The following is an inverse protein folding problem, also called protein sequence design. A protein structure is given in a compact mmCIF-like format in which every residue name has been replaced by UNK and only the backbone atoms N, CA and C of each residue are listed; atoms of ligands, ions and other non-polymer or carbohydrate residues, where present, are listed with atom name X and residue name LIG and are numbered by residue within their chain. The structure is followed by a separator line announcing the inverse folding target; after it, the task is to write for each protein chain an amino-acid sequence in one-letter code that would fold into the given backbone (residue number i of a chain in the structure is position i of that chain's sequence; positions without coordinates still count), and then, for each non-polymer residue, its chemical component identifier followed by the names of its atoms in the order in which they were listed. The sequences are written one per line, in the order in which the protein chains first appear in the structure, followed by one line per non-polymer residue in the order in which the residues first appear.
data_IF_167533621057
#
_entry.id   IF_167533621057
#
_cell.length_a   1.000
_cell.length_b   1.000
_cell.length_c   1.000
_cell.angle_alpha   90.00
_cell.angle_beta   90.00
_cell.angle_gamma   90.00
#
_symmetry.space_group_name_H-M   'P 1'
#
loop_
_entity.id
_entity.type
_entity.pdbx_description
1 polymer ?
#
# COMPACT_ATOMS: atom_id res chain seq x y z
N UNK A 1 21.92 4.18 70.89
CA UNK A 1 21.87 4.88 70.16
C UNK A 1 20.69 3.73 68.96
N UNK A 2 19.58 4.05 69.07
CA UNK A 2 19.26 3.14 67.51
C UNK A 2 19.04 4.49 66.28
N UNK A 3 19.38 3.65 65.18
CA UNK A 3 19.75 4.39 63.86
C UNK A 3 18.12 4.36 63.42
N UNK A 4 18.08 5.82 63.29
CA UNK A 4 16.64 6.12 62.80
C UNK A 4 17.10 6.39 60.93
N UNK A 5 16.41 4.79 60.75
CA UNK A 5 16.30 4.89 59.00
C UNK A 5 15.19 5.86 58.68
N UNK A 6 15.54 6.95 57.77
CA UNK A 6 14.88 7.95 57.11
C UNK A 6 14.46 6.79 56.15
N UNK A 7 13.06 6.65 56.26
CA UNK A 7 12.65 5.67 55.36
C UNK A 7 11.88 6.80 54.38
N UNK A 8 12.28 7.44 53.18
CA UNK A 8 11.89 7.97 51.99
C UNK A 8 10.64 7.48 51.80
N UNK A 9 9.08 7.79 51.78
CA UNK A 9 8.37 7.47 51.23
C UNK A 9 8.19 7.55 49.14
N UNK A 10 8.81 6.33 49.10
CA UNK A 10 8.73 5.55 47.75
C UNK A 10 7.31 4.99 47.31
N UNK A 11 6.69 6.24 46.81
CA UNK A 11 5.78 6.56 45.68
C UNK A 11 4.95 7.48 45.76
N UNK A 12 4.70 8.45 45.03
CA UNK A 12 3.76 9.54 45.09
C UNK A 12 2.40 9.09 44.32
N UNK A 13 1.27 8.66 45.28
CA UNK A 13 0.64 8.22 44.97
C UNK A 13 -0.80 9.02 43.42
N UNK A 14 -0.71 7.61 42.52
CA UNK A 14 -1.01 8.35 41.44
C UNK A 14 -2.22 8.78 41.63
N UNK A 15 -3.30 9.82 42.52
CA UNK A 15 -4.30 10.25 42.40
C UNK A 15 -3.80 11.62 43.18
N UNK A 16 -2.48 11.95 43.48
CA UNK A 16 -2.19 12.85 44.34
C UNK A 16 -2.78 14.30 43.90
N UNK A 17 -2.57 14.86 42.86
CA UNK A 17 -3.06 15.77 42.27
C UNK A 17 -4.64 16.03 42.16
N UNK A 18 -5.26 14.85 42.27
CA UNK A 18 -6.87 14.90 42.51
C UNK A 18 -7.13 15.23 43.69
N UNK A 19 -6.49 14.10 44.63
CA UNK A 19 -6.87 14.70 46.40
C UNK A 19 -6.42 15.84 46.73
N UNK A 20 -5.15 16.24 46.24
CA UNK A 20 -5.48 17.85 46.38
C UNK A 20 -6.35 18.92 46.14
N UNK A 21 -6.90 18.65 44.67
CA UNK A 21 -7.79 19.72 44.64
C UNK A 21 -9.15 19.37 45.14
N UNK A 22 -9.19 18.49 45.56
CA UNK A 22 -10.86 18.13 46.39
C UNK A 22 -10.19 18.68 48.07
N UNK A 23 -8.95 18.72 48.52
CA UNK A 23 -8.92 19.38 49.83
C UNK A 23 -8.70 20.55 49.48
N UNK A 24 -8.23 21.17 48.87
CA UNK A 24 -7.76 22.51 49.04
C UNK A 24 -7.97 23.13 48.14
N UNK A 25 -9.45 22.71 46.95
CA UNK A 25 -9.27 23.26 45.80
C UNK A 25 -8.40 23.64 44.77
N UNK A 26 -9.00 24.35 43.77
CA UNK A 26 -8.26 24.45 42.50
C UNK A 26 -7.67 26.20 43.10
N UNK A 27 -7.14 27.04 42.21
CA UNK A 27 -6.69 28.15 42.04
C UNK A 27 -7.89 29.01 41.78
N UNK A 28 -7.84 30.01 42.75
CA UNK A 28 -9.67 30.79 43.10
C UNK A 28 -9.64 31.58 41.56
N UNK A 29 -8.59 31.87 40.45
CA UNK A 29 -8.90 32.46 39.03
C UNK A 29 -8.82 31.20 38.15
N UNK A 30 -9.06 29.77 38.40
CA UNK A 30 -8.80 29.02 37.75
C UNK A 30 -9.96 29.05 36.52
N UNK A 31 -11.04 29.10 36.79
CA UNK A 31 -12.55 29.02 36.32
C UNK A 31 -12.76 30.53 35.34
N UNK A 32 -11.80 31.61 35.45
CA UNK A 32 -12.14 32.74 35.19
C UNK A 32 -11.19 32.53 33.79
N UNK A 33 -9.80 31.57 34.09
CA UNK A 33 -8.83 31.98 33.12
C UNK A 33 -9.43 30.52 32.00
N UNK A 34 -9.99 29.91 32.26
CA UNK A 34 -10.59 28.66 31.61
C UNK A 34 -11.17 29.46 30.49
N UNK A 35 -12.44 29.91 30.74
CA UNK A 35 -13.24 30.63 30.61
C UNK A 35 -12.66 31.68 29.68
N UNK A 36 -11.99 32.81 30.04
CA UNK A 36 -11.20 33.64 29.10
C UNK A 36 -10.20 32.88 28.01
N UNK A 37 -9.90 31.78 28.27
CA UNK A 37 -9.24 31.13 27.16
C UNK A 37 -10.03 30.41 26.08
N UNK A 38 -11.21 30.01 26.65
CA UNK A 38 -12.45 29.03 25.25
C UNK A 38 -12.66 30.52 24.63
N UNK A 39 -13.20 31.22 25.40
CA UNK A 39 -13.87 32.66 24.52
C UNK A 39 -12.41 33.05 23.69
N UNK A 40 -11.59 32.97 23.50
CA UNK A 40 -10.65 33.27 22.99
C UNK A 40 -9.93 32.59 21.67
N UNK A 41 -10.47 31.34 21.70
CA UNK A 41 -9.81 30.21 20.73
C UNK A 41 -10.31 30.76 19.44
N UNK A 42 -11.41 31.12 19.28
CA UNK A 42 -12.33 31.53 17.92
C UNK A 42 -11.13 32.42 17.27
N UNK A 43 -10.65 34.10 17.82
CA UNK A 43 -9.81 34.55 17.50
C UNK A 43 -8.22 34.33 17.13
N UNK A 44 -7.92 33.55 18.18
CA UNK A 44 -6.98 32.86 17.99
C UNK A 44 -6.49 31.97 16.60
N UNK A 45 -7.89 31.56 16.48
CA UNK A 45 -7.77 30.27 15.37
C UNK A 45 -7.96 31.08 13.99
N UNK A 46 -8.33 31.71 13.94
CA UNK A 46 -8.47 33.08 12.60
C UNK A 46 -7.70 33.76 12.34
N UNK A 47 -6.72 33.72 13.32
CA UNK A 47 -5.42 34.75 13.47
C UNK A 47 -4.32 34.25 13.19
N UNK A 48 -4.55 32.55 13.54
CA UNK A 48 -3.40 31.96 13.32
C UNK A 48 -3.51 30.99 11.34
N UNK A 49 -4.92 31.24 10.96
CA UNK A 49 -4.80 30.91 10.04
C UNK A 49 -4.43 31.91 9.22
N UNK A 50 -4.28 32.86 9.09
CA UNK A 50 -3.90 34.11 8.32
C UNK A 50 -2.55 34.75 8.94
N UNK A 51 -2.09 34.31 10.15
CA UNK A 51 -0.61 34.56 10.23
C UNK A 51 0.58 33.41 9.80
N UNK A 52 0.20 32.23 9.74
CA UNK A 52 1.02 31.07 9.70
C UNK A 52 1.32 31.02 8.18
N UNK A 53 2.70 30.92 8.45
CA UNK A 53 3.22 30.73 6.86
C UNK A 53 3.84 29.79 6.83
N UNK A 54 4.45 29.40 5.54
CA UNK A 54 5.03 27.67 5.17
C UNK A 54 4.07 26.52 5.44
N UNK A 55 5.19 25.77 5.76
CA UNK A 55 4.67 24.27 6.46
C UNK A 55 4.15 23.99 7.46
N UNK A 56 3.75 25.47 8.26
CA UNK A 56 2.51 25.40 9.56
C UNK A 56 1.42 26.07 9.03
N UNK A 57 1.33 26.43 8.09
CA UNK A 57 0.00 26.79 7.64
C UNK A 57 -0.54 25.62 7.15
N UNK A 58 0.41 25.10 6.46
CA UNK A 58 -0.40 23.61 5.13
C UNK A 58 -0.69 23.01 6.52
N UNK A 59 0.16 22.37 7.47
CA UNK A 59 -0.23 21.52 8.87
C UNK A 59 -1.39 21.77 9.52
N UNK A 60 -1.52 23.22 9.86
CA UNK A 60 -2.61 24.08 10.65
C UNK A 60 -4.35 24.03 9.66
N UNK A 61 -4.09 24.21 8.63
CA UNK A 61 -4.92 23.92 7.51
C UNK A 61 -5.57 22.33 7.51
N UNK A 62 -4.71 21.02 7.48
CA UNK A 62 -4.51 19.67 7.27
C UNK A 62 -5.60 19.72 8.34
N UNK A 63 -5.50 19.74 10.04
CA UNK A 63 -5.40 19.58 10.75
C UNK A 63 -6.89 20.26 10.77
N UNK A 64 -7.61 21.45 10.95
CA UNK A 64 -9.01 22.33 10.51
C UNK A 64 -9.63 21.35 9.32
N UNK A 65 -9.26 20.72 8.31
CA UNK A 65 -9.77 19.94 7.53
C UNK A 65 -10.50 19.02 7.74
N UNK A 66 -9.52 17.91 8.91
CA UNK A 66 -9.82 16.97 9.19
C UNK A 66 -10.78 16.84 10.51
N UNK A 67 -10.92 17.70 11.06
CA UNK A 67 -11.64 18.51 12.29
C UNK A 67 -13.12 18.47 12.03
N UNK A 68 -13.20 19.38 11.05
CA UNK A 68 -14.30 20.17 9.85
C UNK A 68 -15.38 18.07 9.59
N UNK A 69 -14.42 17.93 8.92
CA UNK A 69 -14.63 16.33 8.18
C UNK A 69 -15.46 15.24 9.58
N UNK A 70 -14.62 15.14 10.55
CA UNK A 70 -14.96 14.64 12.03
C UNK A 70 -16.16 15.06 12.60
N UNK A 71 -16.44 16.75 12.46
CA UNK A 71 -17.49 16.83 13.14
C UNK A 71 -18.49 16.85 12.53
N UNK A 72 -18.51 16.87 10.76
CA UNK A 72 -19.82 16.68 9.94
C UNK A 72 -19.84 15.03 9.99
N UNK A 73 -19.12 14.12 10.02
CA UNK A 73 -19.56 12.75 10.26
C UNK A 73 -20.26 12.75 11.26
N UNK A 74 -19.82 13.39 12.63
CA UNK A 74 -20.66 13.21 14.22
C UNK A 74 -22.08 13.54 13.86
N UNK A 75 -21.84 15.16 13.16
CA UNK A 75 -23.71 15.81 12.86
C UNK A 75 -24.85 14.57 12.08
N UNK A 76 -23.60 14.37 11.08
CA UNK A 76 -24.22 13.31 10.38
C UNK A 76 -25.13 11.82 10.68
N UNK A 77 -24.13 11.47 11.57
CA UNK A 77 -24.65 10.15 12.17
C UNK A 77 -25.41 10.26 13.69
N UNK A 78 -25.73 11.42 13.98
CA UNK A 78 -26.62 11.79 14.81
C UNK A 78 -28.01 12.38 14.42
N UNK A 79 -27.82 12.58 12.95
CA UNK A 79 -28.95 13.14 12.43
C UNK A 79 -29.92 11.70 11.77
N UNK A 80 -28.92 10.97 11.27
CA UNK A 80 -29.17 9.39 10.74
C UNK A 80 -29.68 8.88 11.81
N UNK A 81 -29.33 8.73 12.83
CA UNK A 81 -29.54 7.92 14.20
C UNK A 81 -31.07 8.39 14.87
N UNK A 82 -31.66 9.53 14.66
CA UNK A 82 -32.66 10.44 15.16
C UNK A 82 -33.74 9.94 13.76
N UNK A 83 -33.49 10.35 12.53
CA UNK A 83 -34.54 9.25 11.35
C UNK A 83 -34.43 8.01 12.03
N UNK A 84 -35.58 7.36 12.08
CA UNK A 84 -35.68 6.15 12.47
C UNK A 84 -36.19 5.44 10.39
N UNK A 85 -34.51 5.89 9.89
CA UNK A 85 -35.38 4.96 8.68
C UNK A 85 -36.21 3.50 8.78
N UNK A 86 -37.66 4.07 8.63
CA UNK A 86 -38.09 2.62 8.49
C UNK A 86 -37.60 1.38 7.18
N UNK A 87 -36.50 0.45 8.49
CA UNK A 87 -35.91 -0.98 8.13
C UNK A 87 -35.03 -0.29 6.59
N UNK A 88 -34.38 -1.06 6.41
CA UNK A 88 -33.09 -0.95 5.33
C UNK A 88 -34.59 -0.91 3.91
N UNK A 89 -34.74 0.29 3.36
CA UNK A 89 -34.96 0.39 1.73
C UNK A 89 -34.63 -0.69 1.09
N UNK A 90 -35.72 -2.14 1.41
CA UNK A 90 -35.52 -3.23 0.43
C UNK A 90 -34.63 -3.00 -0.92
N UNK A 91 -33.44 -3.78 -1.16
CA UNK A 91 -33.00 -3.79 -2.40
C UNK A 91 -33.60 -3.61 -3.35
N UNK A 92 -33.89 -2.14 -4.57
CA UNK A 92 -34.67 -2.36 -5.02
C UNK A 92 -34.10 -3.05 -6.76
N UNK A 93 -34.85 -4.14 -6.69
CA UNK A 93 -35.23 -5.12 -7.76
C UNK A 93 -36.10 -6.22 -7.17
N UNK A 94 -36.92 -6.11 -8.41
CA UNK A 94 -38.14 -6.95 -8.07
C UNK A 94 -37.96 -8.25 -7.82
N UNK A 95 -36.72 -9.02 -7.03
CA UNK A 95 -36.44 -10.64 -7.32
C UNK A 95 -35.55 -10.79 -6.28
N UNK A 96 -35.61 -11.32 -4.76
CA UNK A 96 -35.21 -11.68 -3.54
C UNK A 96 -34.09 -12.44 -4.21
N UNK A 97 -32.69 -12.28 -4.00
CA UNK A 97 -31.35 -13.00 -4.61
C UNK A 97 -30.96 -13.46 -3.29
N UNK A 98 -30.74 -15.35 -3.55
CA UNK A 98 -30.30 -15.50 -2.52
C UNK A 98 -28.47 -14.98 -1.86
N UNK A 99 -28.33 -15.12 -0.15
CA UNK A 99 -27.31 -14.46 0.05
C UNK A 99 -25.77 -14.87 -0.94
N UNK A 100 -25.43 -16.01 -1.82
CA UNK A 100 -24.65 -15.98 -2.48
C UNK A 100 -24.39 -15.63 -4.04
N UNK A 101 -26.15 -14.54 -3.93
CA UNK A 101 -25.49 -14.12 -5.20
C UNK A 101 -25.63 -12.37 -5.07
N UNK A 102 -25.83 -11.88 -3.49
CA UNK A 102 -25.83 -10.53 -3.69
C UNK A 102 -24.88 -9.63 -3.78
N UNK A 103 -23.91 -10.49 -3.62
CA UNK A 103 -22.42 -9.55 -4.23
C UNK A 103 -22.15 -10.18 -5.60
N UNK A 104 -22.66 -10.91 -6.72
CA UNK A 104 -22.24 -10.88 -7.99
C UNK A 104 -23.62 -10.10 -8.81
N UNK A 105 -23.29 -8.59 -8.37
CA UNK A 105 -24.37 -7.90 -9.43
C UNK A 105 -23.93 -8.03 -10.88
N UNK A 106 -24.81 -8.83 -11.88
CA UNK A 106 -25.46 -9.17 -13.33
C UNK A 106 -26.18 -7.36 -13.54
N UNK A 107 -26.00 -6.47 -14.29
CA UNK A 107 -26.50 -5.61 -14.66
C UNK A 107 -27.94 -6.17 -15.69
N UNK A 108 -29.24 -6.33 -15.48
CA UNK A 108 -30.11 -6.98 -16.05
C UNK A 108 -30.88 -5.78 -17.27
N UNK A 109 -30.32 -5.43 -18.35
CA UNK A 109 -30.61 -4.71 -18.86
C UNK A 109 -30.83 -5.97 -20.40
N UNK A 110 -32.07 -5.69 -20.54
CA UNK A 110 -32.81 -6.76 -21.85
C UNK A 110 -32.49 -6.29 -22.66
N UNK A 111 -32.11 -5.12 -23.18
CA UNK A 111 -31.50 -4.02 -24.56
C UNK A 111 -30.13 -4.36 -24.72
N UNK A 112 -29.36 -5.51 -23.68
CA UNK A 112 -27.93 -5.79 -24.24
C UNK A 112 -28.07 -7.30 -25.10
N UNK A 113 -28.69 -7.61 -25.45
CA UNK A 113 -28.49 -9.20 -26.37
C UNK A 113 -28.01 -8.55 -27.73
N UNK A 114 -28.35 -7.50 -28.36
CA UNK A 114 -27.95 -7.21 -29.49
C UNK A 114 -26.19 -6.72 -29.69
N UNK A 115 -25.79 -5.91 -28.50
CA UNK A 115 -24.51 -5.29 -28.43
C UNK A 115 -23.81 -6.70 -27.71
N UNK A 116 -24.40 -7.59 -26.97
CA UNK A 116 -23.42 -8.51 -26.58
C UNK A 116 -22.71 -9.48 -27.54
N UNK A 117 -22.81 -9.53 -28.57
CA UNK A 117 -22.33 -10.66 -29.92
C UNK A 117 -21.02 -9.72 -29.96
N UNK A 118 -21.10 -8.61 -30.02
CA UNK A 118 -19.63 -7.91 -30.13
C UNK A 118 -18.95 -7.89 -29.28
N UNK A 119 -19.93 -7.76 -28.31
CA UNK A 119 -19.09 -7.11 -26.58
C UNK A 119 -18.63 -9.18 -25.87
N UNK A 120 -18.94 -9.76 -26.64
CA UNK A 120 -18.74 -11.44 -26.83
C UNK A 120 -17.36 -11.09 -27.27
N UNK A 121 -17.28 -10.78 -28.31
CA UNK A 121 -15.86 -10.95 -29.11
C UNK A 121 -15.15 -10.38 -28.30
N UNK A 122 -15.10 -8.90 -28.32
CA UNK A 122 -14.39 -8.14 -27.15
C UNK A 122 -14.12 -8.71 -25.84
N UNK A 123 -14.85 -9.01 -24.79
CA UNK A 123 -14.78 -9.70 -24.08
C UNK A 123 -14.19 -11.21 -23.85
N UNK A 124 -14.03 -11.85 -25.21
CA UNK A 124 -13.11 -13.35 -25.32
C UNK A 124 -11.65 -12.59 -25.47
N UNK A 125 -11.37 -11.68 -25.98
CA UNK A 125 -9.75 -10.71 -25.54
C UNK A 125 -9.62 -10.36 -24.60
N UNK A 126 -10.62 -8.91 -23.89
CA UNK A 126 -10.88 -8.95 -22.11
C UNK A 126 -10.52 -9.74 -21.69
N UNK A 127 -11.37 -11.06 -21.03
CA UNK A 127 -11.06 -12.28 -20.24
C UNK A 127 -9.55 -12.79 -20.06
N UNK A 128 -8.84 -12.59 -20.78
CA UNK A 128 -7.36 -13.15 -20.54
C UNK A 128 -6.58 -11.71 -20.48
N UNK A 129 -6.96 -10.60 -20.40
CA UNK A 129 -5.82 -9.76 -20.41
C UNK A 129 -5.70 -9.39 -18.96
N UNK A 130 -3.95 -9.24 -18.92
CA UNK A 130 -3.63 -8.84 -17.81
C UNK A 130 -4.19 -7.56 -16.92
N UNK A 131 -3.91 -7.29 -15.82
CA UNK A 131 -4.48 -5.98 -15.51
C UNK A 131 -3.56 -4.72 -15.86
N UNK A 132 -2.20 -4.92 -16.18
CA UNK A 132 -1.63 -3.88 -16.91
C UNK A 132 -1.17 -4.55 -18.41
N UNK A 133 -2.14 -4.26 -19.05
CA UNK A 133 -1.65 -4.79 -20.59
C UNK A 133 -0.48 -3.86 -21.82
N UNK A 134 -0.42 -2.59 -20.73
CA UNK A 134 0.57 -1.90 -21.69
C UNK A 134 1.31 -0.76 -20.45
N UNK A 135 2.53 -1.19 -20.69
CA UNK A 135 3.47 -0.15 -19.79
C UNK A 135 4.74 0.81 -20.79
N UNK A 136 4.65 1.62 -19.75
CA UNK A 136 5.75 2.68 -20.04
C UNK A 136 7.12 2.28 -20.58
N UNK A 137 7.50 2.25 -21.64
CA UNK A 137 8.42 2.24 -22.70
C UNK A 137 10.09 2.30 -21.33
N UNK A 138 11.01 2.01 -21.04
CA UNK A 138 12.02 2.35 -20.43
C UNK A 138 13.31 2.49 -21.65
N UNK A 139 14.10 3.37 -21.82
CA UNK A 139 15.05 3.56 -22.00
C UNK A 139 16.39 2.32 -21.96
N UNK A 140 17.12 2.01 -23.15
CA UNK A 140 18.22 1.01 -22.23
C UNK A 140 19.68 1.85 -21.58
N UNK A 141 19.18 3.12 -22.02
CA UNK A 141 19.90 3.60 -21.30
C UNK A 141 19.58 4.10 -19.71
N UNK A 142 18.09 4.17 -19.54
CA UNK A 142 17.91 3.86 -17.81
C UNK A 142 18.15 2.63 -17.12
N UNK A 143 18.31 1.51 -18.06
CA UNK A 143 18.19 -0.32 -17.21
C UNK A 143 19.80 -0.11 -17.31
N UNK A 144 20.30 0.37 -18.26
CA UNK A 144 22.07 0.09 -18.23
C UNK A 144 23.17 1.56 -17.97
N UNK A 145 23.56 0.88 -16.92
CA UNK A 145 24.92 1.99 -16.12
C UNK A 145 25.86 1.27 -17.06
N UNK A 146 26.86 2.53 -17.60
CA UNK A 146 27.93 2.01 -18.24
C UNK A 146 28.98 1.82 -17.27
N UNK A 147 30.21 1.16 -17.18
CA UNK A 147 30.97 1.09 -16.01
C UNK A 147 32.38 0.60 -16.89
N UNK A 148 33.03 2.04 -16.50
CA UNK A 148 34.80 2.24 -17.19
C UNK A 148 35.60 1.58 -16.44
N UNK A 149 36.37 0.79 -16.68
CA UNK A 149 37.79 0.02 -16.51
C UNK A 149 38.91 0.32 -17.43
N UNK A 150 40.01 -0.21 -16.02
CA UNK A 150 41.07 0.72 -16.57
C UNK A 150 41.95 1.59 -15.67
N UNK A 151 43.10 1.18 -15.64
CA UNK A 151 43.99 1.78 -14.30
C UNK A 151 44.07 3.75 -14.37
N UNK A 152 44.10 3.87 -15.37
CA UNK A 152 44.15 5.33 -15.80
C UNK A 152 43.78 6.39 -16.37
N UNK A 153 42.86 5.76 -17.39
CA UNK A 153 42.04 6.43 -18.01
C UNK A 153 41.09 6.02 -18.30
N UNK A 154 39.86 5.07 -17.66
CA UNK A 154 38.49 4.54 -17.90
C UNK A 154 38.36 4.10 -19.12
N UNK A 155 39.55 4.36 -19.97
CA UNK A 155 38.82 3.85 -21.37
C UNK A 155 37.84 2.64 -21.79
N UNK A 156 37.85 1.54 -21.20
CA UNK A 156 37.56 0.67 -21.23
C UNK A 156 35.87 0.53 -20.60
N UNK A 157 34.65 0.87 -21.51
CA UNK A 157 33.39 0.96 -21.12
C UNK A 157 32.55 -0.18 -21.80
N UNK A 158 32.57 -1.68 -21.68
CA UNK A 158 32.09 -2.94 -22.19
C UNK A 158 31.23 -3.43 -21.22
N UNK A 159 31.21 -3.05 -20.18
CA UNK A 159 30.47 -3.63 -18.94
C UNK A 159 29.45 -2.94 -18.91
N UNK A 160 28.05 -3.04 -18.28
CA UNK A 160 26.52 -2.88 -18.37
C UNK A 160 26.18 -3.29 -16.68
N UNK A 161 25.81 -2.21 -16.02
CA UNK A 161 25.60 -2.42 -14.65
C UNK A 161 23.99 -2.09 -14.71
N UNK A 162 22.68 -3.23 -14.19
CA UNK A 162 21.78 -2.76 -14.10
C UNK A 162 20.89 -2.37 -12.84
N UNK A 163 20.52 -1.11 -12.98
CA UNK A 163 20.45 -0.40 -12.83
C UNK A 163 18.91 -0.34 -11.57
N UNK A 164 17.80 -1.17 -12.21
CA UNK A 164 16.44 -1.79 -12.06
C UNK A 164 17.15 -3.07 -11.53
N UNK A 165 15.63 -3.49 -9.86
CA UNK A 165 15.78 -4.63 -9.68
C UNK A 165 15.39 -5.81 -9.88
N UNK A 166 16.35 -6.77 -9.80
CA UNK A 166 16.29 -7.83 -10.08
C UNK A 166 15.72 -9.15 -10.23
N UNK A 167 15.48 -10.55 -10.11
CA UNK A 167 15.31 -11.63 -9.57
C UNK A 167 16.75 -12.70 -10.16
N UNK A 168 17.83 -13.14 -9.07
CA UNK A 168 18.69 -14.24 -9.54
C UNK A 168 17.86 -15.89 -8.79
N UNK A 169 17.99 -16.85 -10.37
CA UNK A 169 17.42 -17.86 -9.49
C UNK A 169 18.37 -18.24 -8.20
N UNK A 170 18.02 -19.13 -6.45
CA UNK A 170 18.72 -19.82 -5.92
C UNK A 170 20.09 -20.25 -5.52
N UNK A 171 20.43 -21.02 -7.46
CA UNK A 171 21.23 -21.56 -7.70
C UNK A 171 22.43 -20.61 -8.57
N UNK A 172 22.43 -19.09 -7.96
CA UNK A 172 23.27 -17.68 -8.94
C UNK A 172 24.84 -17.65 -8.31
N UNK A 173 25.16 -18.18 -9.12
CA UNK A 173 27.07 -18.20 -8.68
C UNK A 173 27.65 -16.97 -10.15
N UNK A 174 27.89 -16.03 -9.21
CA UNK A 174 28.39 -14.60 -10.51
C UNK A 174 29.99 -15.30 -10.92
N UNK A 175 29.53 -14.95 -12.22
CA UNK A 175 30.60 -15.24 -13.53
C UNK A 175 31.98 -14.66 -12.96
N UNK A 176 33.03 -15.10 -13.82
CA UNK A 176 34.40 -14.57 -13.44
C UNK A 176 34.25 -12.82 -14.22
N UNK A 177 34.90 -11.65 -13.33
CA UNK A 177 34.73 -10.60 -13.87
C UNK A 177 35.71 -10.02 -15.07
N UNK A 178 36.38 -11.20 -15.77
CA UNK A 178 36.69 -10.56 -17.08
C UNK A 178 35.90 -11.05 -18.25
N UNK A 179 34.60 -12.20 -18.00
CA UNK A 179 33.60 -12.43 -18.43
C UNK A 179 32.65 -11.70 -18.52
N UNK A 180 32.05 -11.18 -17.53
CA UNK A 180 30.91 -10.77 -16.74
C UNK A 180 30.58 -9.16 -17.56
N UNK A 181 29.88 -8.87 -18.64
CA UNK A 181 29.42 -7.99 -19.17
C UNK A 181 28.33 -7.13 -18.49
N UNK A 182 26.84 -8.29 -18.17
CA UNK A 182 25.96 -7.46 -17.32
C UNK A 182 26.13 -7.80 -15.75
N UNK A 183 26.32 -6.75 -15.14
CA UNK A 183 26.65 -6.81 -13.49
C UNK A 183 25.11 -6.76 -12.97
N UNK A 184 24.27 -7.29 -11.94
CA UNK A 184 23.29 -7.63 -11.21
C UNK A 184 24.04 -7.05 -10.01
N UNK A 185 23.95 -5.98 -9.35
CA UNK A 185 24.21 -5.60 -7.99
C UNK A 185 23.60 -6.05 -7.22
N UNK A 186 23.84 -7.43 -5.78
CA UNK A 186 23.31 -7.69 -4.94
C UNK A 186 22.12 -7.30 -3.82
N UNK A 187 22.40 -5.43 -4.01
CA UNK A 187 21.71 -4.55 -3.62
C UNK A 187 19.87 -4.87 -3.96
N UNK A 188 20.05 -4.88 -5.41
CA UNK A 188 18.78 -4.94 -6.14
C UNK A 188 17.91 -6.38 -6.28
N UNK A 189 19.22 -7.17 -5.97
CA UNK A 189 18.86 -8.50 -5.79
C UNK A 189 17.22 -9.26 -5.42
N UNK A 190 15.72 -9.39 -5.49
CA UNK A 190 14.54 -9.60 -4.72
C UNK A 190 14.71 -11.11 -4.74
N UNK A 191 14.16 -11.67 -3.88
CA UNK A 191 13.74 -12.88 -3.64
C UNK A 191 12.53 -13.25 -3.35
N UNK A 192 11.67 -12.58 -3.00
CA UNK A 192 10.14 -12.36 -2.57
C UNK A 192 9.84 -11.49 -3.09
N UNK A 193 8.35 -11.31 -3.22
CA UNK A 193 7.15 -10.40 -3.63
C UNK A 193 6.01 -10.36 -2.98
N UNK A 194 5.35 -9.18 -2.47
CA UNK A 194 4.37 -8.63 -1.75
C UNK A 194 3.57 -9.42 -2.91
N UNK A 195 2.68 -9.99 -2.67
CA UNK A 195 1.46 -10.80 -4.37
C UNK A 195 0.02 -10.35 -3.13
N UNK A 196 -1.04 -9.24 -3.59
CA UNK A 196 -2.12 -9.47 -3.56
C UNK A 196 -3.33 -10.12 -4.36
N UNK A 197 -4.26 -11.14 -3.77
CA UNK A 197 -4.93 -12.26 -4.24
C UNK A 197 -6.26 -11.13 -4.25
N UNK A 198 -6.69 -10.89 -5.17
CA UNK A 198 -7.98 -9.49 -5.88
C UNK A 198 -9.47 -9.95 -5.54
N UNK A 199 -9.77 -11.51 -5.56
CA UNK A 199 -10.84 -11.77 -4.70
C UNK A 199 -11.03 -11.86 -3.35
N UNK A 200 -9.85 -12.04 -2.70
CA UNK A 200 -10.06 -12.25 -1.13
C UNK A 200 -9.38 -11.22 -0.79
N UNK A 201 -8.95 -9.49 -1.06
CA UNK A 201 -8.57 -9.11 -0.39
C UNK A 201 -7.27 -8.75 0.32
N UNK A 202 -6.22 -10.11 0.37
CA UNK A 202 -5.47 -10.37 0.98
C UNK A 202 -3.96 -10.53 0.09
N UNK A 203 -2.90 -10.39 1.00
CA UNK A 203 -1.84 -9.88 0.35
C UNK A 203 -1.02 -10.76 1.39
N UNK A 204 0.27 -11.84 0.35
CA UNK A 204 1.29 -12.43 1.05
C UNK A 204 2.28 -11.98 0.59
N UNK A 205 3.67 -12.16 1.05
CA UNK A 205 4.68 -12.37 0.82
C UNK A 205 5.46 -13.91 0.32
N UNK A 206 5.28 -13.67 -0.84
CA UNK A 206 5.40 -15.20 -1.96
C UNK A 206 6.76 -15.05 -2.42
N UNK A 207 7.95 -15.93 -1.60
CA UNK A 207 8.94 -16.40 -3.13
C UNK A 207 8.56 -16.30 -4.72
N UNK A 208 9.79 -15.46 -5.38
CA UNK A 208 9.91 -15.54 -7.06
C UNK A 208 10.46 -17.03 -7.60
N UNK A 209 9.57 -18.00 -7.71
CA UNK A 209 9.97 -18.63 -8.76
C UNK A 209 10.89 -18.31 -9.62
N UNK A 210 10.36 -17.62 -10.50
CA UNK A 210 10.80 -16.99 -11.85
C UNK A 210 10.41 -15.96 -12.55
N UNK A 211 10.92 -15.46 -13.58
CA UNK A 211 10.93 -14.40 -14.62
C UNK A 211 10.38 -14.65 -15.88
N UNK A 212 8.69 -14.38 -16.05
CA UNK A 212 8.14 -15.58 -17.25
C UNK A 212 8.20 -14.57 -18.53
N UNK A 213 7.86 -12.98 -17.94
CA UNK A 213 7.93 -11.93 -19.52
C UNK A 213 8.04 -10.72 -18.47
N UNK A 214 9.06 -9.78 -19.12
CA UNK A 214 9.25 -8.84 -19.09
C UNK A 214 8.18 -8.28 -20.44
N UNK A 215 7.45 -7.08 -20.22
CA UNK A 215 6.74 -6.07 -21.50
C UNK A 215 7.69 -5.50 -22.36
N UNK A 216 9.20 -5.37 -21.95
CA UNK A 216 10.10 -4.29 -23.00
C UNK A 216 10.43 -4.80 -24.03
N UNK A 217 11.20 -6.09 -23.48
CA UNK A 217 12.45 -6.33 -23.93
C UNK A 217 12.58 -8.49 -23.41
N UNK A 218 12.33 -8.99 -24.50
CA UNK A 218 13.05 -10.54 -24.05
C UNK A 218 14.24 -10.38 -23.27
N UNK A 219 15.24 -9.96 -23.55
CA UNK A 219 16.58 -9.78 -22.91
C UNK A 219 16.66 -9.65 -21.06
N UNK A 220 15.62 -9.09 -21.10
CA UNK A 220 15.50 -8.03 -19.53
C UNK A 220 14.55 -9.33 -18.86
N UNK A 221 13.87 -10.33 -19.27
CA UNK A 221 13.28 -11.58 -18.65
C UNK A 221 14.82 -12.40 -18.41
N UNK A 222 15.47 -12.58 -19.32
CA UNK A 222 16.47 -13.59 -19.45
C UNK A 222 17.31 -12.91 -17.64
N UNK A 223 17.79 -11.52 -17.84
CA UNK A 223 18.20 -11.01 -17.02
C UNK A 223 17.71 -11.06 -15.56
N UNK A 224 16.10 -11.03 -15.32
CA UNK A 224 15.56 -11.35 -14.54
C UNK A 224 15.11 -9.80 -14.17
N UNK A 225 14.58 -9.21 -14.90
CA UNK A 225 14.91 -7.61 -14.24
C UNK A 225 13.41 -7.58 -13.93
N UNK A 226 12.71 -6.86 -12.83
CA UNK A 226 11.70 -6.63 -12.21
C UNK A 226 10.98 -5.25 -12.50
N UNK A 227 10.54 -5.34 -13.42
CA UNK A 227 9.93 -3.76 -13.60
C UNK A 227 8.51 -3.42 -13.75
N UNK A 228 7.65 -2.11 -13.76
CA UNK A 228 6.51 -2.65 -13.87
C UNK A 228 5.71 -3.39 -14.75
N UNK A 229 4.96 -4.09 -15.02
CA UNK A 229 4.18 -5.42 -15.67
C UNK A 229 4.94 -6.38 -16.02
N UNK A 230 6.00 -6.51 -15.50
CA UNK A 230 6.72 -8.20 -15.38
C UNK A 230 5.66 -9.29 -14.67
N UNK A 231 5.54 -10.08 -15.44
CA UNK A 231 4.91 -11.46 -15.13
C UNK A 231 6.14 -12.17 -14.46
N UNK A 232 5.90 -13.07 -13.41
CA UNK A 232 6.82 -13.34 -12.27
C UNK A 232 6.00 -14.93 -12.31
N UNK A 233 6.48 -15.86 -12.09
CA UNK A 233 6.27 -17.16 -11.70
C UNK A 233 6.42 -17.22 -9.97
N UNK A 234 5.22 -17.12 -8.83
CA UNK A 234 5.66 -16.80 -7.62
C UNK A 234 4.91 -18.34 -6.80
N UNK A 235 5.77 -18.66 -5.71
CA UNK A 235 5.00 -20.17 -5.34
C UNK A 235 3.83 -19.43 -4.41
N UNK A 236 2.90 -20.44 -4.51
CA UNK A 236 1.74 -20.45 -3.72
C UNK A 236 0.62 -21.19 -2.77
N UNK A 237 2.25 -21.66 -2.70
CA UNK A 237 1.58 -22.89 -1.51
C UNK A 237 1.07 -22.61 0.15
N UNK A 238 1.08 -21.29 0.31
CA UNK A 238 1.23 -20.79 1.08
C UNK A 238 -0.65 -20.09 1.67
N UNK A 239 -1.45 -20.24 0.30
CA UNK A 239 -2.74 -20.09 -0.25
C UNK A 239 -3.32 -21.18 0.10
N UNK A 240 -2.67 -22.24 -0.60
CA UNK A 240 -3.48 -23.79 -0.27
C UNK A 240 -4.53 -23.74 -1.52
N UNK A 241 -3.95 -23.12 -2.96
CA UNK A 241 -4.93 -23.61 -3.99
C UNK A 241 -5.19 -24.92 -4.26
N UNK A 242 -5.94 -25.64 -5.03
CA UNK A 242 -6.06 -26.74 -4.96
C UNK A 242 -6.67 -26.95 -6.22
N UNK A 243 -6.41 -27.78 -7.49
CA UNK A 243 -7.02 -28.18 -8.56
C UNK A 243 -8.00 -29.41 -8.37
N UNK A 244 -9.52 -28.84 -9.15
CA UNK A 244 -10.81 -29.65 -9.21
C UNK A 244 -9.93 -31.42 -9.36
N UNK A 245 -9.19 -31.90 -9.52
CA UNK A 245 -8.38 -33.19 -9.35
C UNK A 245 -7.66 -33.19 -7.78
N UNK A 246 -7.72 -32.33 -6.98
CA UNK A 246 -7.35 -32.68 -5.83
C UNK A 246 -5.81 -32.07 -5.35
N UNK A 247 -4.61 -31.64 -6.80
CA UNK A 247 -3.20 -31.51 -6.92
C UNK A 247 -3.51 -29.80 -6.46
N UNK A 248 -2.39 -30.01 -5.59
CA UNK A 248 -1.91 -28.75 -4.70
C UNK A 248 -1.58 -28.01 -5.74
N UNK A 249 -1.65 -26.38 -6.05
CA UNK A 249 -1.12 -25.22 -6.92
C UNK A 249 -0.07 -24.71 -6.18
N UNK A 250 1.11 -25.12 -6.51
CA UNK A 250 2.61 -24.20 -5.70
C UNK A 250 3.05 -23.05 -6.69
N UNK A 251 2.47 -23.17 -7.85
CA UNK A 251 3.30 -22.04 -8.41
C UNK A 251 1.70 -21.16 -9.14
N UNK A 252 1.96 -19.90 -9.45
CA UNK A 252 0.70 -18.98 -10.02
C UNK A 252 1.46 -17.70 -10.52
N UNK A 253 0.90 -17.06 -11.73
CA UNK A 253 1.68 -15.89 -12.41
C UNK A 253 1.23 -15.10 -11.77
N UNK A 254 1.87 -14.14 -11.37
CA UNK A 254 1.68 -12.82 -10.67
C UNK A 254 2.11 -11.75 -11.63
N UNK A 255 1.28 -10.44 -11.64
CA UNK A 255 2.32 -9.70 -12.57
C UNK A 255 2.23 -8.09 -11.88
N UNK A 256 3.87 -7.51 -11.72
CA UNK A 256 4.32 -6.62 -11.17
C UNK A 256 3.83 -5.51 -11.04
N UNK A 257 3.04 -4.87 -9.80
CA UNK A 257 2.18 -3.56 -9.97
C UNK A 257 3.06 -2.12 -10.37
N UNK A 258 4.24 -1.96 -9.13
CA UNK A 258 4.83 -1.17 -8.87
C UNK A 258 5.93 -0.67 -9.89
N UNK A 259 6.49 0.67 -9.39
CA UNK A 259 8.00 0.44 -9.76
C UNK A 259 8.69 0.00 -9.09
N UNK A 260 9.31 -1.02 -8.75
CA UNK A 260 10.04 -1.37 -7.47
C UNK A 260 11.17 -0.78 -7.32
N UNK A 261 12.22 -0.11 -8.01
CA UNK A 261 13.29 1.14 -8.24
C UNK A 261 13.08 2.14 -7.51
N UNK A 262 11.93 2.72 -7.11
CA UNK A 262 11.83 4.00 -6.53
C UNK A 262 11.22 3.63 -5.28
N UNK A 263 10.08 2.26 -4.60
CA UNK A 263 10.13 2.10 -3.61
C UNK A 263 10.83 1.02 -2.86
N UNK A 264 11.86 0.47 -3.43
CA UNK A 264 12.29 -0.63 -2.64
C UNK A 264 11.53 -2.23 -2.29
N UNK A 265 10.24 -2.20 -2.98
CA UNK A 265 9.11 -3.23 -2.51
C UNK A 265 9.15 -3.81 -4.18
N UNK A 266 8.85 -5.17 -3.96
CA UNK A 266 8.08 -5.79 -5.50
C UNK A 266 6.81 -5.95 -4.82
N UNK A 267 5.50 -5.00 -5.18
CA UNK A 267 4.16 -5.65 -5.45
C UNK A 267 3.70 -6.31 -6.57
N UNK A 268 2.83 -7.15 -6.51
CA UNK A 268 2.51 -7.67 -7.67
C UNK A 268 1.22 -8.26 -7.46
N UNK A 269 0.00 -8.50 -8.84
CA UNK A 269 -1.23 -9.07 -8.47
C UNK A 269 -0.92 -10.35 -8.93
N UNK A 270 -1.93 -11.33 -8.62
CA UNK A 270 -2.36 -12.45 -8.70
C UNK A 270 -3.10 -12.68 -9.80
N UNK A 271 -2.37 -13.52 -11.05
CA UNK A 271 -3.15 -13.71 -12.31
C UNK A 271 -4.38 -15.01 -12.68
N UNK A 272 -5.62 -14.57 -11.64
CA UNK A 272 -6.22 -15.80 -10.94
C UNK A 272 -6.67 -16.47 -12.40
#
# INVERSE_FOLDING_TARGET
MPQNEFVFPSKISVEYIERFQKTHGRRLDHEERTRKREAREGHLASQKAQSLRGLRAKMYAQKRHAEKIQMKKRIRAQEEKNVKSAAPSEPSSATPLPNYLLDRSQATNAKALSSAIKDKRSEKAAKFSVPLPKVKGISEEEMFKVVNTGKKTHKKSWKRMITKPTFVGQDFTRRNPKFERFIRPMGLRYKKANVTHPELGVTVQLPILSVKKNPQNPLYTQLGVLTKGTVIEVNVSELGLVTTSGKVVWGKYAQVSNNPDLDGTVNAVLLV
#
